data_IF_418871666372
#
_entry.id   IF_418871666372
#
_cell.length_a   1.000
_cell.length_b   1.000
_cell.length_c   1.000
_cell.angle_alpha   90.00
_cell.angle_beta   90.00
_cell.angle_gamma   90.00
#
_symmetry.space_group_name_H-M   'P 1'
#
loop_
_entity.id
_entity.type
_entity.pdbx_description
1 polymer ?
#
# COMPACT_ATOMS: atom_id res chain seq x y z
N UNK A 1 -5.96 -11.26 0.95
CA UNK A 1 -6.62 -10.89 2.28
C UNK A 1 -8.14 -11.69 2.76
N UNK A 2 -8.39 -11.47 4.13
CA UNK A 2 -9.57 -12.24 4.62
C UNK A 2 -10.91 -12.06 3.41
N UNK A 3 -10.66 -10.35 3.42
CA UNK A 3 -12.07 -9.88 2.81
C UNK A 3 -12.73 -10.19 1.34
N UNK A 4 -11.66 -11.17 0.52
CA UNK A 4 -12.30 -11.30 -0.36
C UNK A 4 -11.82 -12.99 -0.70
N UNK A 5 -10.84 -13.45 0.17
CA UNK A 5 -10.32 -14.69 0.40
C UNK A 5 -11.38 -15.43 0.75
N UNK A 6 -12.29 -15.66 1.85
CA UNK A 6 -13.33 -16.06 2.84
C UNK A 6 -14.53 -15.29 2.34
N UNK A 7 -14.53 -14.44 1.59
CA UNK A 7 -16.18 -13.92 1.43
C UNK A 7 -16.63 -13.24 2.64
N UNK A 8 -15.84 -12.80 3.61
CA UNK A 8 -16.27 -12.17 4.95
C UNK A 8 -16.51 -10.32 4.87
N UNK A 9 -17.82 -10.20 5.20
CA UNK A 9 -17.86 -8.75 5.49
C UNK A 9 -17.44 -8.15 6.08
N UNK A 10 -16.08 -7.23 6.39
CA UNK A 10 -15.66 -6.33 7.26
C UNK A 10 -16.30 -4.76 6.97
N UNK A 11 -16.41 -3.74 7.96
CA UNK A 11 -17.24 -2.57 8.19
C UNK A 11 -15.55 -2.00 7.01
N UNK A 12 -16.10 -1.27 6.29
CA UNK A 12 -15.12 0.17 5.44
C UNK A 12 -15.77 0.84 5.10
N UNK A 13 -15.17 1.95 5.81
CA UNK A 13 -15.57 3.07 5.66
C UNK A 13 -14.54 4.45 5.29
N UNK A 14 -14.62 5.28 4.74
CA UNK A 14 -13.45 6.95 4.84
C UNK A 14 -13.26 6.98 6.05
N UNK A 15 -11.93 7.30 6.45
CA UNK A 15 -11.32 7.73 7.44
C UNK A 15 -11.47 9.34 7.81
N UNK A 16 -11.56 9.73 6.45
CA UNK A 16 -11.73 11.21 6.51
C UNK A 16 -12.76 11.79 6.07
N UNK A 17 -13.31 13.46 6.15
CA UNK A 17 -14.56 13.72 5.53
C UNK A 17 -15.46 13.07 6.05
N UNK A 18 -15.70 13.37 7.29
CA UNK A 18 -17.08 12.22 7.89
C UNK A 18 -17.83 13.18 8.21
N UNK A 19 -17.69 14.16 8.24
CA UNK A 19 -19.17 15.36 8.15
C UNK A 19 -19.47 15.74 6.67
N UNK A 20 -18.89 14.96 5.60
CA UNK A 20 -19.61 15.82 4.30
C UNK A 20 -20.67 14.78 3.56
N UNK A 21 -21.22 14.55 3.15
CA UNK A 21 -22.65 14.03 2.57
C UNK A 21 -21.80 13.23 1.56
N UNK A 22 -21.62 11.62 1.26
CA UNK A 22 -20.90 10.64 0.05
C UNK A 22 -21.93 11.28 -0.99
N UNK A 23 -21.38 11.77 -1.96
CA UNK A 23 -22.04 11.95 -3.28
C UNK A 23 -21.44 10.47 -4.65
N UNK A 24 -20.73 9.75 -4.32
CA UNK A 24 -20.17 8.76 -5.43
C UNK A 24 -20.44 7.63 -4.59
N UNK A 25 -20.35 6.53 -5.13
CA UNK A 25 -20.42 5.13 -5.40
C UNK A 25 -19.59 4.53 -5.47
N UNK A 26 -18.88 3.21 -5.07
CA UNK A 26 -17.73 2.68 -5.81
C UNK A 26 -17.91 0.97 -4.87
N UNK A 27 -17.28 -0.32 -5.73
CA UNK A 27 -16.69 -1.50 -4.93
C UNK A 27 -14.66 -1.33 -4.87
N UNK A 28 -14.36 -1.97 -4.40
CA UNK A 28 -13.05 -1.87 -3.98
C UNK A 28 -12.52 -3.06 -5.38
N UNK A 29 -11.61 -3.47 -5.69
CA UNK A 29 -11.02 -3.83 -6.85
C UNK A 29 -9.29 -4.02 -6.31
N UNK A 30 -9.10 -5.80 -6.27
CA UNK A 30 -7.12 -5.42 -6.22
C UNK A 30 -6.22 -5.67 -7.66
N UNK A 31 -5.05 -5.18 -7.81
CA UNK A 31 -4.40 -4.64 -8.98
C UNK A 31 -3.32 -5.85 -9.10
N UNK A 32 -3.89 -6.68 -8.93
CA UNK A 32 -3.06 -8.06 -9.50
C UNK A 32 -2.84 -9.32 -10.35
N UNK A 33 -2.03 -9.33 -11.17
CA UNK A 33 -1.54 -9.56 -12.66
C UNK A 33 -2.52 -11.16 -12.82
N UNK A 34 -3.61 -11.55 -11.87
CA UNK A 34 -3.93 -12.83 -12.07
C UNK A 34 -5.41 -13.34 -11.20
N UNK A 35 -5.43 -12.54 -10.17
CA UNK A 35 -6.55 -11.88 -9.43
C UNK A 35 -7.87 -11.22 -9.81
N UNK A 36 -9.00 -11.96 -9.57
CA UNK A 36 -10.15 -11.33 -9.98
C UNK A 36 -11.20 -10.34 -8.58
N UNK A 37 -9.83 -10.69 -7.49
CA UNK A 37 -10.25 -10.11 -6.22
C UNK A 37 -10.73 -9.05 -6.33
N UNK A 38 -12.46 -8.98 -5.75
CA UNK A 38 -12.81 -7.33 -5.23
C UNK A 38 -14.27 -7.40 -4.05
N UNK A 39 -13.84 -6.36 -3.20
CA UNK A 39 -15.19 -6.00 -2.46
C UNK A 39 -16.32 -5.40 -2.74
N UNK A 40 -17.27 -5.93 -3.18
CA UNK A 40 -18.78 -5.25 -3.88
C UNK A 40 -19.46 -5.91 -3.14
N UNK A 41 -19.39 -6.51 -1.59
CA UNK A 41 -20.41 -6.51 -0.84
C UNK A 41 -19.95 -5.69 0.49
N UNK A 42 -20.90 -5.02 1.06
CA UNK A 42 -20.41 -3.78 2.14
C UNK A 42 -21.68 -3.71 3.59
N UNK A 43 -20.97 -4.27 4.65
CA UNK A 43 -22.15 -3.90 5.67
C UNK A 43 -22.98 -3.08 5.66
N UNK A 44 -23.91 -3.58 6.08
CA UNK A 44 -25.26 -2.57 5.75
C UNK A 44 -26.85 -3.74 6.29
N UNK A 45 -27.49 -3.92 5.35
CA UNK A 45 -28.95 -4.60 5.83
C UNK A 45 -28.58 -6.26 5.59
N UNK A 46 -29.38 -7.36 5.90
CA UNK A 46 -29.05 -9.07 5.84
C UNK A 46 -29.06 -9.00 4.26
N UNK A 47 -28.63 -8.40 3.29
CA UNK A 47 -27.57 -8.98 2.41
C UNK A 47 -26.15 -8.24 1.48
N UNK A 48 -26.15 -6.68 2.62
CA UNK A 48 -25.06 -6.49 2.57
C UNK A 48 -25.31 -5.40 1.43
N UNK A 49 -24.85 -4.11 1.55
CA UNK A 49 -25.00 -2.87 0.91
C UNK A 49 -23.92 -3.42 -0.53
N UNK A 50 -24.64 -3.34 -2.31
CA UNK A 50 -23.40 -3.79 -3.14
C UNK A 50 -22.47 -2.71 -3.19
N UNK A 51 -22.54 -1.44 -3.13
CA UNK A 51 -21.29 -0.31 -3.33
C UNK A 51 -21.36 0.22 -1.88
N UNK A 52 -20.25 0.68 -1.73
CA UNK A 52 -19.78 1.34 -0.38
C UNK A 52 -20.07 3.40 -1.10
N UNK A 53 -20.63 3.81 -0.02
CA UNK A 53 -20.22 5.40 0.01
C UNK A 53 -19.16 5.99 0.06
N UNK A 54 -18.78 6.99 -1.27
CA UNK A 54 -17.63 8.03 -1.48
C UNK A 54 -17.42 9.22 -1.47
N UNK A 55 -16.92 10.22 -0.91
CA UNK A 55 -17.00 11.00 -1.57
C UNK A 55 -16.61 11.65 -3.08
N UNK A 56 -16.65 12.62 -3.52
CA UNK A 56 -15.96 12.90 -4.64
C UNK A 56 -14.43 13.35 -4.64
N UNK A 57 -13.27 12.95 -5.68
CA UNK A 57 -12.06 12.52 -5.38
C UNK A 57 -11.54 13.80 -6.11
N UNK A 58 -10.60 14.26 -5.46
CA UNK A 58 -9.66 15.17 -6.05
C UNK A 58 -8.51 14.86 -6.20
N UNK A 59 -7.63 15.48 -7.41
CA UNK A 59 -6.17 15.01 -7.96
C UNK A 59 -5.35 15.86 -7.47
N UNK A 60 -4.48 14.92 -6.63
CA UNK A 60 -3.52 15.12 -5.55
C UNK A 60 -3.64 15.19 -4.11
N UNK A 61 -5.36 14.74 -4.11
CA UNK A 61 -5.51 14.51 -2.79
C UNK A 61 -5.98 12.71 -2.44
N UNK A 62 -4.65 12.68 -1.32
CA UNK A 62 -4.97 10.53 -0.88
C UNK A 62 -6.56 10.89 -0.42
N UNK A 63 -7.06 9.84 -0.58
CA UNK A 63 -8.59 9.32 -0.06
C UNK A 63 -8.73 7.80 0.57
N UNK A 64 -8.79 8.29 1.86
CA UNK A 64 -7.86 7.10 2.39
C UNK A 64 -9.27 6.46 3.12
N UNK A 65 -9.74 5.12 2.53
CA UNK A 65 -10.58 4.08 3.66
C UNK A 65 -9.85 3.37 4.22
N UNK A 66 -10.74 3.20 6.38
CA UNK A 66 -10.38 2.21 6.48
C UNK A 66 -11.09 1.21 6.60
N UNK A 67 -10.50 -0.32 6.77
CA UNK A 67 -11.39 -1.34 6.87
C UNK A 67 -10.60 -2.39 8.22
N UNK A 68 -11.79 -2.43 9.02
CA UNK A 68 -12.01 -2.54 10.42
C UNK A 68 -12.06 -4.09 10.73
N UNK A 69 -12.01 -4.44 12.27
CA UNK A 69 -11.95 -5.68 12.15
C UNK A 69 -11.57 -7.14 11.78
N UNK A 70 -10.18 -6.44 10.78
CA UNK A 70 -9.80 -7.75 9.77
C UNK A 70 -8.88 -8.41 11.14
N UNK A 71 -8.69 -9.34 11.00
CA UNK A 71 -8.10 -10.72 11.99
C UNK A 71 -6.45 -10.82 11.86
N UNK A 72 -5.40 -11.68 12.52
CA UNK A 72 -4.44 -11.99 12.29
C UNK A 72 -4.32 -12.49 11.09
N UNK A 73 -4.68 -13.27 10.57
CA UNK A 73 -4.31 -13.69 9.20
C UNK A 73 -4.45 -12.87 7.36
N UNK A 74 -4.86 -11.10 8.05
CA UNK A 74 -4.96 -10.27 7.13
C UNK A 74 -3.53 -9.92 6.78
N UNK A 75 -2.64 -9.75 7.71
CA UNK A 75 -1.36 -10.02 7.03
C UNK A 75 -0.41 -10.81 6.33
N UNK A 76 -0.48 -12.05 7.07
CA UNK A 76 0.31 -13.13 6.71
C UNK A 76 -0.40 -13.58 5.52
N UNK A 77 -1.76 -13.47 5.22
CA UNK A 77 -2.16 -13.43 3.55
C UNK A 77 -2.07 -12.35 2.82
N UNK A 78 -1.45 -11.43 3.05
CA UNK A 78 -1.14 -10.10 2.33
C UNK A 78 0.56 -10.26 1.78
N UNK A 79 1.34 -10.74 2.45
CA UNK A 79 3.00 -10.98 2.54
C UNK A 79 3.74 -10.43 1.34
N UNK A 80 4.55 -12.17 0.81
CA UNK A 80 5.11 -11.09 -0.60
C UNK A 80 4.53 -11.83 -1.61
N UNK A 81 2.95 -11.75 -1.67
CA UNK A 81 2.34 -12.28 -2.69
C UNK A 81 2.55 -11.35 -3.54
N UNK A 82 2.83 -11.26 -4.74
CA UNK A 82 3.16 -10.51 -6.07
C UNK A 82 4.59 -9.40 -5.41
N UNK A 83 4.82 -9.97 -4.94
CA UNK A 83 6.13 -8.92 -4.11
C UNK A 83 5.46 -7.67 -3.73
N UNK A 84 5.01 -7.84 -2.95
CA UNK A 84 4.22 -6.92 -2.35
C UNK A 84 4.82 -6.95 -0.97
N UNK A 85 5.25 -7.48 -0.27
CA UNK A 85 5.82 -7.45 1.07
C UNK A 85 5.22 -7.03 2.20
N UNK A 86 5.56 -6.90 3.40
CA UNK A 86 4.75 -6.55 4.78
C UNK A 86 4.26 -5.14 4.55
N UNK A 87 2.99 -4.79 5.63
CA UNK A 87 2.91 -3.10 5.19
C UNK A 87 3.21 -2.64 6.39
N UNK A 88 3.59 -1.11 6.71
CA UNK A 88 3.87 -0.85 7.96
C UNK A 88 2.47 -0.62 8.73
N UNK A 89 2.68 -1.17 10.04
CA UNK A 89 1.70 -1.28 10.60
C UNK A 89 2.38 -0.46 12.21
N UNK A 90 1.24 -0.31 13.50
CA UNK A 90 1.50 0.28 14.61
C UNK A 90 0.45 -0.07 15.62
N UNK A 91 1.51 -0.35 16.66
CA UNK A 91 0.33 -0.92 17.81
C UNK A 91 0.11 -0.04 18.68
N UNK A 92 -1.18 0.01 18.71
CA UNK A 92 -1.91 1.09 19.48
C UNK A 92 -2.73 0.19 20.73
N UNK A 93 -2.73 0.92 21.61
CA UNK A 93 -3.80 0.55 23.29
C UNK A 93 -4.30 1.68 23.78
N UNK A 94 -5.26 1.23 24.73
CA UNK A 94 -6.24 2.15 24.81
C UNK A 94 -5.20 2.47 26.75
N UNK A 95 -4.94 3.49 26.93
CA UNK A 95 -4.08 3.98 28.31
C UNK A 95 -5.31 4.37 29.25
N UNK A 96 -5.01 4.04 30.70
CA UNK A 96 -5.94 3.93 31.66
C UNK A 96 -6.91 5.60 31.62
N UNK A 97 -6.42 6.50 31.42
CA UNK A 97 -7.07 7.48 31.18
C UNK A 97 -7.93 7.77 30.03
N UNK A 98 -8.09 6.75 29.24
CA UNK A 98 -9.08 6.68 28.14
C UNK A 98 -8.57 7.30 26.94
N UNK A 99 -7.28 7.56 27.05
CA UNK A 99 -6.75 8.18 25.54
C UNK A 99 -5.85 6.89 24.97
N UNK A 100 -5.49 7.15 24.04
CA UNK A 100 -4.93 5.95 22.93
C UNK A 100 -3.14 6.40 23.16
N UNK A 101 -2.76 5.72 23.00
CA UNK A 101 -0.64 5.19 23.26
C UNK A 101 -0.35 4.41 22.20
N UNK A 102 0.44 4.75 21.11
CA UNK A 102 1.37 4.00 20.19
C UNK A 102 2.06 3.29 21.02
N UNK A 103 2.24 2.19 20.82
CA UNK A 103 3.37 1.37 21.98
C UNK A 103 4.26 0.60 20.85
N UNK A 104 4.42 0.80 19.69
CA UNK A 104 5.55 0.32 18.64
C UNK A 104 5.14 0.76 17.09
N UNK A 105 6.05 0.60 16.73
CA UNK A 105 5.86 0.97 14.94
C UNK A 105 6.31 0.33 14.09
N UNK A 106 6.06 -0.56 13.42
CA UNK A 106 6.58 -1.53 12.46
C UNK A 106 6.80 -0.92 11.25
N UNK A 107 8.01 -0.81 10.72
CA UNK A 107 8.58 -0.36 9.09
C UNK A 107 7.92 -1.83 8.37
N UNK A 108 7.41 -1.72 7.23
CA UNK A 108 6.98 -2.75 6.21
C UNK A 108 8.41 -3.55 5.29
N UNK A 109 8.36 -4.17 4.52
CA UNK A 109 9.31 -4.02 3.52
C UNK A 109 9.70 -3.15 2.83
N UNK A 110 10.89 -2.86 2.24
CA UNK A 110 11.34 -2.17 1.53
C UNK A 110 11.52 -3.18 0.12
N UNK A 111 12.14 -2.71 -1.29
CA UNK A 111 12.36 -2.91 -2.39
C UNK A 111 13.33 -3.76 -2.73
N UNK A 112 14.17 -3.67 -1.84
CA UNK A 112 15.47 -4.29 -1.42
C UNK A 112 15.24 -5.97 -0.80
N UNK A 113 14.49 -5.81 -0.27
CA UNK A 113 14.14 -6.87 1.53
C UNK A 113 13.15 -8.05 0.41
N UNK A 114 12.40 -7.34 -0.15
CA UNK A 114 11.52 -8.15 -1.15
C UNK A 114 12.40 -8.67 -2.28
N UNK A 115 13.56 -7.90 -3.03
CA UNK A 115 14.28 -8.32 -4.03
C UNK A 115 15.26 -9.64 -3.45
N UNK A 116 15.52 -9.31 -2.47
CA UNK A 116 16.48 -10.73 -1.54
C UNK A 116 15.55 -11.84 -1.13
N UNK A 117 14.73 -11.54 -1.14
CA UNK A 117 13.58 -13.06 -0.77
C UNK A 117 13.57 -13.41 -2.22
N UNK A 118 13.50 -13.42 -3.34
CA UNK A 118 13.54 -13.91 -4.79
C UNK A 118 14.90 -13.80 -5.45
N UNK A 119 16.06 -13.75 -4.41
CA UNK A 119 17.51 -14.13 -4.47
C UNK A 119 18.02 -12.85 -5.74
N UNK A 120 17.70 -11.54 -6.09
CA UNK A 120 18.15 -10.83 -6.51
C UNK A 120 19.02 -9.82 -5.52
N UNK A 121 20.24 -9.55 -6.02
CA UNK A 121 20.96 -8.92 -4.74
C UNK A 121 20.99 -7.23 -5.88
N UNK A 122 20.50 -6.27 -4.61
CA UNK A 122 20.31 -4.55 -4.90
C UNK A 122 21.66 -4.09 -5.46
N UNK A 123 23.20 -4.90 -4.82
CA UNK A 123 23.87 -4.04 -5.45
C UNK A 123 24.45 -4.61 -7.04
N UNK A 124 24.22 -5.58 -6.95
CA UNK A 124 24.30 -6.01 -8.32
C UNK A 124 23.68 -5.43 -9.53
N UNK A 125 22.46 -4.96 -9.18
CA UNK A 125 21.25 -4.60 -10.06
C UNK A 125 21.77 -3.03 -10.24
N UNK A 126 21.90 -2.57 -9.19
CA UNK A 126 22.51 -0.97 -8.88
C UNK A 126 24.14 -0.72 -9.72
N UNK A 127 25.16 -1.74 -9.92
CA UNK A 127 25.91 -1.96 -10.65
C UNK A 127 25.78 -2.11 -12.37
N UNK A 128 24.74 -3.13 -12.45
CA UNK A 128 24.13 -2.90 -13.51
C UNK A 128 23.58 -2.18 -14.37
N UNK A 129 23.15 -1.43 -13.62
CA UNK A 129 22.86 0.03 -13.81
C UNK A 129 23.30 1.25 -14.06
N UNK A 130 24.31 1.24 -13.30
CA UNK A 130 25.29 2.22 -13.16
C UNK A 130 26.18 2.25 -14.63
N UNK A 131 26.62 0.96 -15.36
CA UNK A 131 27.04 0.38 -16.18
C UNK A 131 26.35 1.31 -17.43
N UNK A 132 24.90 0.50 -17.64
CA UNK A 132 24.16 0.79 -18.45
C UNK A 132 24.28 2.37 -18.84
N UNK A 133 24.08 3.32 -17.94
CA UNK A 133 23.41 4.42 -17.50
C UNK A 133 25.22 4.84 -18.08
N UNK A 134 26.53 4.73 -17.51
CA UNK A 134 27.60 4.99 -18.33
C UNK A 134 27.55 4.72 -19.73
N UNK A 135 27.21 4.10 -20.14
CA UNK A 135 27.14 3.50 -21.77
C UNK A 135 26.30 4.22 -23.03
N UNK A 136 25.54 4.90 -21.78
CA UNK A 136 24.96 5.77 -23.13
C UNK A 136 24.88 7.13 -23.34
N UNK A 137 25.36 7.35 -24.59
CA UNK A 137 25.63 8.40 -25.54
C UNK A 137 24.80 9.51 -25.44
N UNK A 138 23.18 9.34 -25.27
CA UNK A 138 22.50 9.93 -25.32
C UNK A 138 22.08 11.06 -24.27
N UNK A 139 22.73 10.85 -23.09
CA UNK A 139 22.25 11.45 -21.51
C UNK A 139 23.33 12.22 -20.49
N UNK A 140 23.31 13.56 -20.39
CA UNK A 140 23.71 13.92 -19.33
C UNK A 140 24.37 13.30 -18.58
N UNK A 141 25.81 13.62 -18.12
CA UNK A 141 26.16 13.64 -16.70
C UNK A 141 25.66 13.66 -15.43
N UNK A 142 24.68 14.94 -15.73
CA UNK A 142 23.82 15.38 -14.51
C UNK A 142 22.35 14.52 -14.96
N UNK A 143 22.02 14.24 -15.48
CA UNK A 143 20.79 13.14 -16.16
C UNK A 143 21.69 11.63 -15.58
N UNK A 144 22.65 11.41 -15.65
CA UNK A 144 23.09 10.15 -15.45
C UNK A 144 23.30 10.05 -13.84
N UNK A 145 23.52 11.16 -13.11
CA UNK A 145 23.51 11.14 -11.75
C UNK A 145 22.27 11.12 -10.93
N UNK A 146 21.27 12.06 -12.00
CA UNK A 146 20.00 11.91 -11.14
C UNK A 146 19.47 10.46 -11.26
N UNK A 147 19.75 10.05 -12.62
CA UNK A 147 18.93 8.13 -12.63
C UNK A 147 19.43 7.37 -11.65
N UNK A 148 20.72 7.47 -11.37
CA UNK A 148 21.52 6.14 -10.07
C UNK A 148 20.65 6.80 -8.79
N UNK A 149 20.47 8.34 -8.75
CA UNK A 149 20.24 8.38 -7.26
C UNK A 149 18.49 8.13 -7.32
N UNK A 150 17.76 8.30 -8.41
CA UNK A 150 16.50 7.66 -8.21
C UNK A 150 16.22 6.21 -8.41
N UNK A 151 17.14 5.81 -8.78
CA UNK A 151 17.49 4.25 -8.84
C UNK A 151 18.08 3.58 -7.44
N UNK A 152 18.48 4.24 -6.84
CA UNK A 152 18.66 3.70 -5.63
C UNK A 152 17.65 3.91 -4.35
N UNK A 153 17.38 5.58 -4.52
CA UNK A 153 16.15 5.46 -3.62
C UNK A 153 14.86 4.78 -3.61
N UNK A 154 14.71 4.41 -4.90
CA UNK A 154 13.96 3.38 -5.75
C UNK A 154 13.75 2.05 -4.61
N UNK A 155 15.27 1.23 -4.69
CA UNK A 155 15.44 0.49 -4.31
C UNK A 155 15.75 0.60 -2.44
N UNK A 156 15.86 1.21 -2.18
CA UNK A 156 15.41 1.55 -0.50
C UNK A 156 13.91 2.27 -0.25
N UNK A 157 12.95 2.44 -1.29
CA UNK A 157 11.47 2.76 -0.96
C UNK A 157 11.26 1.72 -0.43
N UNK A 158 9.54 2.18 0.37
CA UNK A 158 8.94 0.79 0.57
C UNK A 158 7.59 0.32 -0.44
N UNK A 159 7.49 -0.71 -0.44
CA UNK A 159 6.96 -1.73 -1.97
C UNK A 159 5.78 -1.05 -1.97
N UNK A 160 5.08 -0.46 -0.88
CA UNK A 160 3.60 -0.02 -1.42
C UNK A 160 3.41 1.51 -2.35
N UNK A 161 2.76 2.06 -3.26
CA UNK A 161 2.39 3.02 -3.66
C UNK A 161 2.04 4.60 -2.51
N UNK A 162 3.56 5.49 -2.28
CA UNK A 162 3.55 6.26 -1.46
C UNK A 162 3.13 7.69 -2.50
N UNK A 163 2.52 8.20 -2.41
CA UNK A 163 1.90 9.75 -3.04
C UNK A 163 3.06 10.45 -2.11
N UNK A 164 3.97 11.64 -3.66
CA UNK A 164 4.80 12.45 -3.27
C UNK A 164 4.18 13.42 -1.89
N UNK A 165 3.26 13.20 -1.40
CA UNK A 165 2.75 13.83 -0.27
C UNK A 165 3.27 13.24 1.15
N UNK A 166 4.01 12.85 1.76
CA UNK A 166 4.76 12.10 2.47
C UNK A 166 6.32 12.57 2.60
N UNK A 167 6.81 13.78 2.61
CA UNK A 167 7.62 14.18 2.57
C UNK A 167 7.51 15.55 3.72
#
# INVERSE_FOLDING_TARGET
PDSWAIDQLFPIIPIHRLTEEPTRRGTLQDVTCDSDGKIDRFVGDKNGRPSLELHGFTDGEPYILGVFLTGAYQEILGDLHNLFGDTNAVHVRLAANGQYEVTDLVHGDTVTEVLNYVQFRANDLLQTFRRKVSAAKQITRQEANTFIADYVAGLEGYTYLEGEAAQ
#
